data_IF_563587872533
#
_entry.id   IF_563587872533
#
_cell.length_a   1.000
_cell.length_b   1.000
_cell.length_c   1.000
_cell.angle_alpha   90.00
_cell.angle_beta   90.00
_cell.angle_gamma   90.00
#
_symmetry.space_group_name_H-M   'P 1'
#
loop_
_entity.id
_entity.type
_entity.pdbx_description
1 polymer ?
#
# COMPACT_ATOMS: atom_id res chain seq x y z
N UNK A 1 22.50 -27.38 -46.76
CA UNK A 1 22.08 -27.57 -48.23
C UNK A 1 22.63 -27.74 -49.39
N UNK A 2 22.23 -28.29 -50.37
CA UNK A 2 23.29 -29.13 -51.84
C UNK A 2 22.97 -27.34 -52.38
N UNK A 3 23.91 -26.61 -52.90
CA UNK A 3 24.41 -25.76 -53.42
C UNK A 3 23.61 -26.29 -55.29
N UNK A 4 22.89 -24.92 -55.19
CA UNK A 4 21.97 -25.24 -56.54
C UNK A 4 22.95 -24.14 -57.95
N UNK A 5 23.38 -25.19 -58.91
CA UNK A 5 23.73 -24.48 -60.11
C UNK A 5 22.68 -24.49 -61.10
N UNK A 6 22.71 -23.39 -61.69
CA UNK A 6 22.16 -23.27 -63.04
C UNK A 6 23.09 -23.10 -64.67
N UNK A 7 22.86 -24.11 -65.01
CA UNK A 7 24.19 -24.29 -66.15
C UNK A 7 23.29 -23.81 -67.60
N UNK A 8 23.67 -22.22 -68.17
CA UNK A 8 23.08 -22.39 -69.79
C UNK A 8 24.30 -22.08 -70.71
N UNK A 9 23.76 -23.09 -71.07
CA UNK A 9 24.77 -23.53 -72.71
C UNK A 9 24.15 -24.11 -74.09
N UNK A 10 24.01 -23.32 -75.03
CA UNK A 10 23.55 -24.11 -76.19
C UNK A 10 24.09 -25.67 -76.32
N UNK A 11 25.03 -25.50 -75.97
CA UNK A 11 26.25 -26.90 -76.91
C UNK A 11 25.64 -28.01 -75.55
N UNK A 12 25.35 -28.95 -75.48
CA UNK A 12 24.68 -30.22 -75.27
C UNK A 12 26.01 -30.90 -74.37
N UNK A 13 27.37 -30.84 -75.19
CA UNK A 13 28.48 -31.21 -75.06
C UNK A 13 29.24 -30.69 -73.77
N UNK A 14 29.01 -29.51 -73.72
CA UNK A 14 29.41 -28.65 -72.66
C UNK A 14 28.74 -28.56 -71.77
N UNK A 15 27.29 -28.43 -71.60
CA UNK A 15 26.64 -28.55 -70.17
C UNK A 15 27.01 -30.39 -69.72
N UNK A 16 27.57 -31.32 -70.32
CA UNK A 16 27.10 -32.59 -70.36
C UNK A 16 29.22 -32.38 -69.47
N UNK A 17 29.59 -32.17 -70.17
CA UNK A 17 31.37 -31.80 -69.35
C UNK A 17 31.36 -31.14 -68.16
N UNK A 18 30.59 -29.55 -68.22
CA UNK A 18 30.18 -29.18 -66.85
C UNK A 18 29.69 -29.90 -65.82
N UNK A 19 28.22 -30.54 -65.90
CA UNK A 19 27.54 -31.76 -65.16
C UNK A 19 29.25 -32.06 -64.97
N UNK A 20 29.87 -33.15 -65.23
CA UNK A 20 30.50 -34.04 -65.03
C UNK A 20 31.48 -33.67 -63.86
N UNK A 21 32.13 -32.29 -64.63
CA UNK A 21 33.55 -31.76 -63.40
C UNK A 21 32.72 -31.44 -62.20
N UNK A 22 31.36 -30.91 -61.55
CA UNK A 22 30.68 -30.54 -60.62
C UNK A 22 30.35 -31.83 -60.14
N UNK A 23 29.62 -32.70 -60.51
CA UNK A 23 29.28 -33.92 -59.95
C UNK A 23 30.85 -35.57 -59.72
N UNK A 24 31.66 -34.43 -59.95
CA UNK A 24 33.50 -34.81 -59.39
C UNK A 24 34.04 -34.90 -58.15
N UNK A 25 32.82 -33.96 -57.61
CA UNK A 25 33.30 -33.04 -55.93
C UNK A 25 32.70 -34.03 -55.28
N UNK A 26 33.24 -34.60 -54.42
CA UNK A 26 32.91 -35.74 -53.22
C UNK A 26 32.47 -34.92 -51.90
N UNK A 27 33.23 -33.62 -51.64
CA UNK A 27 32.78 -33.04 -50.72
C UNK A 27 31.66 -32.33 -50.54
N UNK A 28 31.38 -31.57 -52.15
CA UNK A 28 29.97 -30.85 -52.20
C UNK A 28 29.04 -31.49 -53.56
N UNK A 29 27.95 -32.07 -52.75
CA UNK A 29 27.01 -32.06 -53.44
C UNK A 29 26.22 -31.18 -53.82
N UNK A 30 26.53 -30.42 -55.89
CA UNK A 30 25.57 -29.78 -56.40
C UNK A 30 24.24 -30.26 -56.84
N UNK A 31 22.91 -29.41 -56.75
CA UNK A 31 21.95 -29.79 -57.28
C UNK A 31 22.13 -28.71 -58.60
N UNK A 32 21.97 -29.53 -60.01
CA UNK A 32 22.10 -29.09 -60.84
C UNK A 32 20.86 -29.17 -61.93
N UNK A 33 20.74 -27.55 -62.32
CA UNK A 33 19.80 -27.19 -63.12
C UNK A 33 20.42 -26.91 -64.65
N UNK A 34 19.78 -27.63 -65.61
CA UNK A 34 20.40 -27.22 -67.16
C UNK A 34 19.22 -26.05 -68.34
N UNK A 35 20.04 -25.21 -69.21
CA UNK A 35 18.87 -24.96 -69.76
C UNK A 35 19.82 -24.38 -71.08
N UNK A 36 19.47 -24.28 -72.40
CA UNK A 36 19.64 -24.91 -73.61
C UNK A 36 20.25 -22.88 -74.43
N UNK A 37 19.70 -21.93 -73.80
CA UNK A 37 19.34 -20.88 -74.07
C UNK A 37 18.91 -19.75 -72.81
N UNK A 38 19.11 -18.53 -72.81
CA UNK A 38 18.78 -17.38 -72.14
C UNK A 38 17.27 -17.78 -72.05
N UNK A 39 16.33 -17.76 -73.22
CA UNK A 39 14.77 -18.23 -72.79
C UNK A 39 14.38 -18.86 -72.09
N UNK A 40 14.80 -20.23 -71.93
CA UNK A 40 14.28 -21.32 -71.18
C UNK A 40 15.13 -20.84 -69.95
N UNK A 41 16.23 -20.57 -70.21
CA UNK A 41 16.90 -20.49 -68.65
C UNK A 41 15.57 -19.10 -67.60
N UNK A 42 15.08 -18.22 -68.05
CA UNK A 42 14.36 -17.56 -67.57
C UNK A 42 12.90 -18.11 -67.54
N UNK A 43 12.68 -18.62 -67.98
CA UNK A 43 11.41 -19.80 -67.88
C UNK A 43 11.48 -20.58 -67.39
N UNK A 44 12.73 -21.00 -66.47
CA UNK A 44 12.80 -22.21 -65.26
C UNK A 44 12.50 -21.46 -64.23
N UNK A 45 13.62 -20.29 -64.04
CA UNK A 45 13.88 -19.24 -63.04
C UNK A 45 12.67 -18.73 -62.40
N UNK A 46 11.74 -18.11 -63.93
CA UNK A 46 10.59 -17.24 -63.16
C UNK A 46 9.28 -18.59 -62.53
N UNK A 47 9.59 -19.88 -62.32
CA UNK A 47 8.60 -20.82 -62.29
C UNK A 47 9.06 -21.35 -61.00
N UNK A 48 10.31 -20.73 -60.08
CA UNK A 48 10.75 -21.41 -59.13
C UNK A 48 10.43 -20.65 -57.87
N UNK A 49 10.27 -20.60 -57.15
CA UNK A 49 9.87 -20.52 -55.70
C UNK A 49 11.23 -19.67 -55.21
N UNK A 50 11.54 -18.74 -53.95
CA UNK A 50 12.56 -18.07 -53.77
C UNK A 50 12.97 -18.83 -53.30
N UNK A 51 13.02 -19.86 -52.74
CA UNK A 51 13.74 -20.59 -51.70
C UNK A 51 14.29 -21.70 -52.89
N UNK A 52 13.65 -21.97 -53.96
CA UNK A 52 14.11 -22.54 -54.67
C UNK A 52 15.13 -22.18 -55.94
N UNK A 53 15.72 -20.52 -55.97
CA UNK A 53 16.55 -20.23 -56.91
C UNK A 53 18.26 -20.83 -56.71
N UNK A 54 18.78 -20.70 -58.08
CA UNK A 54 19.92 -21.17 -58.05
C UNK A 54 21.09 -20.09 -57.20
N UNK A 55 21.84 -20.80 -56.70
CA UNK A 55 23.19 -20.41 -56.03
C UNK A 55 24.15 -19.60 -56.78
N UNK A 56 24.50 -20.25 -58.15
CA UNK A 56 25.02 -19.86 -59.21
C UNK A 56 24.60 -19.96 -60.51
N UNK A 57 25.00 -19.14 -61.49
CA UNK A 57 24.59 -19.16 -62.64
C UNK A 57 26.12 -18.93 -63.84
N UNK A 58 26.35 -20.92 -64.49
CA UNK A 58 27.11 -21.01 -65.37
C UNK A 58 26.41 -20.51 -66.57
N UNK A 59 27.08 -19.39 -67.65
CA UNK A 59 26.55 -18.65 -68.63
C UNK A 59 27.23 -18.85 -69.74
N UNK A 60 27.13 -19.16 -70.56
CA UNK A 60 27.46 -18.82 -72.14
C UNK A 60 26.77 -17.60 -73.07
N UNK A 61 27.94 -16.86 -73.38
CA UNK A 61 27.91 -16.19 -74.13
C UNK A 61 27.13 -16.05 -75.14
N UNK A 62 27.25 -16.96 -75.90
CA UNK A 62 26.86 -17.01 -77.18
C UNK A 62 25.70 -18.37 -77.63
N UNK A 63 24.13 -17.84 -77.95
CA UNK A 63 23.20 -18.98 -77.72
C UNK A 63 22.10 -18.19 -78.57
N UNK A 64 21.65 -19.28 -79.26
CA UNK A 64 20.56 -19.33 -79.61
C UNK A 64 19.57 -18.54 -78.97
N UNK A 65 18.30 -17.95 -79.96
CA UNK A 65 16.94 -17.40 -79.41
C UNK A 65 17.95 -15.77 -78.27
N UNK A 66 18.52 -15.64 -77.57
CA UNK A 66 18.84 -14.91 -76.29
C UNK A 66 19.87 -15.71 -75.60
N UNK A 67 20.83 -14.64 -76.29
CA UNK A 67 22.67 -14.71 -75.89
C UNK A 67 22.18 -14.22 -74.41
N UNK A 68 23.87 -14.55 -73.95
CA UNK A 68 24.23 -14.36 -72.13
C UNK A 68 24.16 -13.24 -71.91
N UNK A 69 24.69 -11.80 -72.55
CA UNK A 69 24.59 -10.74 -72.96
C UNK A 69 22.69 -9.98 -72.43
N UNK A 70 22.09 -10.94 -73.07
CA UNK A 70 20.99 -10.56 -72.95
C UNK A 70 19.86 -10.89 -72.10
N UNK A 71 20.19 -12.35 -71.32
CA UNK A 71 19.98 -12.90 -70.54
C UNK A 71 20.80 -11.70 -68.99
N UNK A 72 22.01 -11.82 -68.59
CA UNK A 72 22.11 -11.14 -67.81
C UNK A 72 21.75 -9.88 -67.65
N UNK A 73 21.39 -8.86 -68.21
CA UNK A 73 20.79 -7.53 -67.98
C UNK A 73 19.53 -7.62 -67.96
N UNK A 74 18.42 -8.52 -68.36
CA UNK A 74 17.08 -8.98 -67.77
C UNK A 74 17.31 -9.81 -66.29
N UNK A 75 18.04 -10.71 -66.04
CA UNK A 75 18.28 -11.49 -64.73
C UNK A 75 19.06 -10.46 -63.58
N UNK A 76 19.68 -9.30 -63.84
CA UNK A 76 20.70 -8.51 -63.01
C UNK A 76 19.70 -7.57 -62.50
N UNK A 77 18.55 -6.55 -63.40
CA UNK A 77 17.71 -6.23 -63.14
C UNK A 77 17.04 -6.48 -62.44
N UNK A 78 16.58 -7.64 -62.00
CA UNK A 78 15.59 -8.28 -61.44
C UNK A 78 15.72 -7.75 -59.42
N UNK A 79 15.02 -7.56 -58.57
CA UNK A 79 15.34 -7.15 -57.66
C UNK A 79 15.75 -8.40 -56.54
N UNK A 80 14.88 -9.43 -57.31
CA UNK A 80 15.29 -10.92 -56.30
C UNK A 80 16.31 -11.80 -56.71
N UNK A 81 16.73 -11.93 -58.14
CA UNK A 81 17.70 -12.23 -58.85
C UNK A 81 18.81 -11.82 -58.84
N UNK A 82 19.22 -10.26 -58.95
CA UNK A 82 20.70 -9.68 -58.66
C UNK A 82 22.10 -10.54 -58.07
N UNK A 83 21.26 -10.38 -57.06
CA UNK A 83 22.48 -11.11 -56.45
C UNK A 83 22.65 -12.68 -56.31
N UNK A 84 22.33 -13.06 -57.21
CA UNK A 84 22.60 -14.39 -57.73
C UNK A 84 23.87 -14.23 -58.67
N UNK A 85 25.37 -14.85 -58.25
CA UNK A 85 26.75 -14.50 -59.32
C UNK A 85 26.26 -15.21 -60.36
N UNK A 86 26.77 -14.51 -61.11
CA UNK A 86 26.66 -15.18 -62.96
C UNK A 86 28.72 -15.41 -63.14
N UNK A 87 28.90 -17.15 -63.30
CA UNK A 87 30.21 -17.28 -64.25
C UNK A 87 29.67 -16.99 -65.61
N UNK A 88 30.13 -16.24 -66.59
CA UNK A 88 30.59 -16.19 -67.98
C UNK A 88 31.24 -17.50 -68.75
N UNK A 89 31.07 -18.77 -69.75
CA UNK A 89 31.84 -19.72 -69.62
C UNK A 89 32.16 -19.02 -71.42
N UNK A 90 33.25 -18.57 -72.17
CA UNK A 90 33.23 -17.97 -73.24
C UNK A 90 34.81 -18.54 -73.62
N UNK A 91 34.72 -18.24 -75.47
CA UNK A 91 35.91 -18.84 -75.86
C UNK A 91 36.78 -17.47 -76.01
N UNK A 92 38.38 -18.02 -76.29
CA UNK A 92 39.66 -16.95 -75.93
C UNK A 92 39.32 -15.55 -76.81
N UNK A 93 39.01 -15.66 -77.69
CA UNK A 93 39.03 -14.61 -78.82
C UNK A 93 37.70 -13.09 -77.85
N UNK A 94 37.25 -13.54 -77.30
CA UNK A 94 35.88 -13.05 -76.56
C UNK A 94 36.79 -11.85 -74.79
N UNK A 95 37.74 -12.73 -74.47
CA UNK A 95 37.46 -12.29 -73.26
C UNK A 95 38.19 -11.02 -72.83
N UNK A 96 38.57 -10.33 -73.83
CA UNK A 96 39.15 -8.95 -73.74
C UNK A 96 38.05 -7.99 -74.06
N UNK A 97 37.11 -8.68 -75.22
CA UNK A 97 35.47 -7.10 -74.88
C UNK A 97 35.24 -7.78 -74.00
N UNK A 98 35.22 -8.97 -73.06
CA UNK A 98 34.32 -9.14 -71.68
C UNK A 98 35.00 -8.38 -70.39
N UNK A 99 36.16 -8.66 -70.23
CA UNK A 99 36.90 -7.56 -69.27
C UNK A 99 36.42 -6.16 -69.28
N UNK A 100 36.07 -5.54 -70.84
CA UNK A 100 35.55 -4.57 -70.49
C UNK A 100 33.99 -4.36 -70.16
N UNK A 101 33.63 -5.06 -70.60
CA UNK A 101 31.72 -5.09 -70.18
C UNK A 101 31.66 -5.50 -69.32
N UNK A 102 32.21 -6.40 -68.00
CA UNK A 102 32.63 -6.70 -67.07
C UNK A 102 31.54 -5.81 -65.50
N UNK A 103 32.08 -4.58 -65.94
CA UNK A 103 31.61 -3.57 -65.13
C UNK A 103 29.29 -3.45 -65.48
N UNK A 104 29.69 -3.34 -66.80
CA UNK A 104 27.95 -2.85 -67.63
C UNK A 104 27.54 -4.16 -67.45
N UNK A 105 27.91 -5.43 -67.47
CA UNK A 105 27.22 -6.92 -67.36
C UNK A 105 26.66 -7.06 -65.71
N UNK A 106 27.45 -6.83 -65.29
CA UNK A 106 26.96 -6.93 -63.34
C UNK A 106 27.73 -8.31 -63.48
N UNK A 107 28.55 -9.22 -64.31
CA UNK A 107 29.04 -10.60 -64.08
C UNK A 107 30.02 -10.65 -63.17
N UNK A 108 29.94 -11.66 -61.78
CA UNK A 108 30.94 -11.99 -61.04
C UNK A 108 32.24 -12.43 -61.37
N UNK A 109 32.40 -13.22 -62.34
CA UNK A 109 33.73 -13.73 -62.96
C UNK A 109 33.35 -14.32 -64.41
N UNK A 110 34.19 -15.01 -64.92
CA UNK A 110 33.85 -15.36 -66.14
C UNK A 110 35.39 -16.42 -66.38
N UNK A 111 35.10 -17.72 -67.09
CA UNK A 111 35.90 -18.80 -67.63
C UNK A 111 36.56 -18.97 -69.37
N UNK A 112 37.95 -19.19 -69.59
CA UNK A 112 37.70 -18.95 -70.95
C UNK A 112 37.49 -20.87 -72.06
N UNK A 113 36.99 -20.82 -72.48
CA UNK A 113 36.72 -22.47 -73.17
C UNK A 113 38.35 -22.52 -74.23
N UNK A 114 38.62 -23.69 -74.40
CA UNK A 114 38.31 -24.74 -73.27
C UNK A 114 38.91 -24.71 -71.64
N UNK A 115 38.17 -25.08 -70.74
CA UNK A 115 38.48 -24.97 -69.41
C UNK A 115 39.11 -25.96 -68.81
N UNK A 116 40.41 -25.75 -67.78
CA UNK A 116 40.60 -26.60 -66.74
C UNK A 116 39.66 -26.96 -65.81
N UNK A 117 39.19 -28.67 -65.82
CA UNK A 117 38.41 -28.44 -64.33
C UNK A 117 38.27 -28.19 -63.06
N UNK A 118 39.67 -28.22 -62.41
CA UNK A 118 40.45 -27.79 -61.40
C UNK A 118 40.35 -26.12 -61.33
N UNK A 119 39.85 -25.31 -62.60
CA UNK A 119 39.87 -24.19 -62.15
C UNK A 119 38.16 -23.98 -62.26
N UNK A 120 37.61 -24.23 -63.57
CA UNK A 120 35.99 -23.85 -62.90
C UNK A 120 35.85 -24.63 -61.83
N UNK A 121 36.34 -25.35 -61.23
CA UNK A 121 35.77 -25.83 -59.73
C UNK A 121 36.23 -24.62 -58.36
N UNK A 122 37.65 -23.93 -58.37
CA UNK A 122 38.11 -23.17 -57.64
C UNK A 122 37.09 -21.74 -58.22
N UNK A 123 36.49 -21.66 -59.38
CA UNK A 123 35.62 -20.38 -59.50
C UNK A 123 34.28 -20.68 -58.63
N UNK A 124 33.89 -21.55 -59.09
CA UNK A 124 32.40 -22.24 -58.84
C UNK A 124 32.66 -22.37 -57.21
N UNK A 125 33.38 -22.30 -56.23
CA UNK A 125 33.43 -22.43 -55.04
C UNK A 125 33.80 -21.38 -54.83
N UNK A 126 34.71 -20.42 -55.40
CA UNK A 126 34.97 -19.00 -54.54
C UNK A 126 33.31 -18.19 -54.46
N UNK A 127 32.61 -17.78 -55.71
CA UNK A 127 31.55 -17.24 -56.06
C UNK A 127 30.30 -17.92 -54.73
N UNK A 128 29.83 -19.13 -54.83
CA UNK A 128 28.86 -19.89 -53.55
C UNK A 128 29.89 -19.90 -52.36
N UNK A 129 30.95 -19.90 -51.83
CA UNK A 129 31.55 -18.96 -50.52
C UNK A 129 30.85 -17.64 -50.21
N UNK A 130 31.29 -16.88 -51.50
CA UNK A 130 30.81 -15.42 -50.92
C UNK A 130 29.13 -15.07 -50.75
N UNK A 131 28.50 -15.87 -51.87
CA UNK A 131 26.77 -15.98 -52.11
C UNK A 131 26.22 -16.33 -50.62
N UNK A 132 26.73 -17.41 -50.08
CA UNK A 132 26.48 -17.93 -49.19
C UNK A 132 26.76 -16.85 -47.37
N UNK A 133 27.54 -16.41 -47.46
CA UNK A 133 28.44 -15.01 -46.51
C UNK A 133 26.88 -14.20 -46.89
N UNK A 134 26.86 -13.17 -48.10
CA UNK A 134 25.83 -12.54 -47.82
C UNK A 134 24.43 -13.05 -47.73
N UNK A 135 23.76 -14.05 -47.97
CA UNK A 135 22.84 -15.05 -47.19
C UNK A 135 22.57 -14.90 -46.13
N UNK A 136 23.91 -14.96 -45.54
CA UNK A 136 23.62 -15.08 -44.06
C UNK A 136 23.95 -14.06 -43.22
N UNK A 137 24.59 -12.76 -44.18
CA UNK A 137 24.23 -11.58 -43.46
C UNK A 137 22.87 -11.41 -43.77
N UNK A 138 22.74 -10.99 -44.47
CA UNK A 138 21.30 -10.94 -44.77
C UNK A 138 20.16 -11.33 -43.61
N UNK A 139 20.18 -12.30 -43.52
CA UNK A 139 19.67 -12.99 -42.37
C UNK A 139 19.69 -12.87 -41.28
N UNK A 140 20.79 -12.74 -40.76
CA UNK A 140 20.93 -12.18 -39.35
C UNK A 140 21.08 -10.82 -39.30
N UNK A 141 21.20 -10.25 -40.12
CA UNK A 141 20.76 -8.06 -39.98
C UNK A 141 18.73 -8.34 -39.85
N UNK A 142 18.03 -9.04 -40.77
CA UNK A 142 16.61 -9.44 -40.52
C UNK A 142 16.52 -9.83 -39.22
N UNK A 143 16.98 -10.96 -38.77
CA UNK A 143 17.04 -11.54 -37.13
C UNK A 143 17.14 -10.06 -36.13
N UNK A 144 18.47 -10.02 -36.25
CA UNK A 144 18.90 -8.44 -35.68
C UNK A 144 17.93 -7.32 -35.60
N UNK A 145 17.37 -6.88 -36.46
CA UNK A 145 16.35 -5.88 -36.99
C UNK A 145 14.94 -6.19 -35.79
N UNK A 146 14.46 -7.57 -35.87
CA UNK A 146 12.95 -7.89 -35.39
C UNK A 146 13.44 -7.87 -34.09
N UNK A 147 14.53 -8.89 -33.46
CA UNK A 147 15.18 -8.51 -31.86
C UNK A 147 15.51 -7.13 -31.33
N UNK A 148 15.60 -6.10 -31.78
CA UNK A 148 15.93 -4.81 -31.38
C UNK A 148 14.13 -4.16 -31.28
N UNK A 149 13.52 -4.38 -32.22
CA UNK A 149 12.20 -4.11 -32.31
C UNK A 149 11.34 -4.35 -31.06
N UNK A 150 11.46 -5.73 -30.38
CA UNK A 150 11.19 -6.70 -29.74
C UNK A 150 11.94 -5.78 -28.49
N UNK A 151 12.87 -5.80 -28.46
CA UNK A 151 13.71 -4.98 -27.30
C UNK A 151 13.36 -3.65 -27.26
N UNK A 152 12.97 -2.71 -28.15
CA UNK A 152 12.78 -1.54 -27.78
C UNK A 152 11.10 -1.34 -27.00
N UNK A 153 10.40 -2.44 -27.35
CA UNK A 153 8.70 -2.59 -27.21
C UNK A 153 8.62 -2.97 -25.69
N UNK A 154 9.69 -4.11 -25.13
CA UNK A 154 9.55 -4.30 -23.77
C UNK A 154 10.16 -3.32 -22.77
N UNK A 155 11.28 -2.51 -23.45
CA UNK A 155 11.62 -0.97 -22.62
C UNK A 155 10.53 -0.12 -22.36
N UNK A 156 10.27 0.16 -23.46
CA UNK A 156 8.50 1.33 -23.12
C UNK A 156 7.49 0.43 -22.44
N UNK A 157 7.56 -0.57 -22.47
CA UNK A 157 6.38 -1.28 -21.27
C UNK A 157 6.91 -1.20 -19.94
N UNK A 158 8.37 -1.73 -19.85
CA UNK A 158 8.82 -1.72 -18.54
C UNK A 158 8.78 -0.51 -17.98
N UNK A 159 9.42 0.58 -18.61
CA UNK A 159 9.00 2.33 -18.02
C UNK A 159 8.28 2.92 -18.07
N UNK A 160 6.82 2.22 -18.52
CA UNK A 160 5.54 3.13 -18.23
C UNK A 160 5.01 2.06 -17.06
N UNK A 161 5.58 0.63 -16.57
CA UNK A 161 4.89 0.10 -15.85
C UNK A 161 6.25 0.51 -14.42
N UNK A 162 7.11 0.97 -14.75
CA UNK A 162 7.94 1.78 -13.10
C UNK A 162 7.58 3.20 -12.92
N UNK A 163 7.06 4.09 -14.14
CA UNK A 163 6.38 4.93 -13.66
C UNK A 163 5.08 4.90 -12.52
N UNK A 164 4.06 4.10 -12.90
CA UNK A 164 2.96 3.16 -12.58
C UNK A 164 2.84 3.00 -11.20
N UNK A 165 4.35 2.19 -11.08
CA UNK A 165 4.89 2.00 -9.69
C UNK A 165 5.22 2.52 -8.47
N UNK A 166 6.03 3.56 -9.48
CA UNK A 166 6.37 4.65 -9.00
C UNK A 166 5.87 5.61 -8.57
N UNK A 167 4.29 6.26 -8.75
CA UNK A 167 3.00 7.01 -8.53
C UNK A 167 2.17 6.51 -7.62
N UNK A 168 2.21 4.97 -7.69
CA UNK A 168 1.53 4.10 -6.37
C UNK A 168 2.05 4.03 -5.48
N UNK A 169 3.43 3.68 -4.89
CA UNK A 169 4.41 3.54 -4.33
C UNK A 169 4.06 5.13 -3.07
N UNK A 170 4.16 6.27 -4.54
CA UNK A 170 4.28 7.44 -3.48
C UNK A 170 3.11 7.54 -3.17
N UNK A 171 1.77 7.63 -3.64
CA UNK A 171 0.53 8.29 -2.92
C UNK A 171 0.26 7.34 -1.84
N UNK A 172 0.88 5.65 -1.03
CA UNK A 172 0.94 4.86 -0.42
C UNK A 172 1.74 5.11 0.37
N UNK A 173 2.87 6.19 0.03
CA UNK A 173 3.41 6.56 1.39
C UNK A 173 2.77 7.99 1.48
N UNK A 174 2.46 9.02 0.83
CA UNK A 174 1.77 9.84 1.37
C UNK A 174 0.40 9.60 2.74
N UNK A 175 -0.40 8.66 2.04
CA UNK A 175 -1.26 8.21 2.77
C UNK A 175 -0.82 7.30 4.11
N UNK A 176 -0.20 6.89 3.96
CA UNK A 176 0.94 6.65 5.83
C UNK A 176 1.25 7.14 6.28
N UNK A 177 2.13 8.63 6.02
CA UNK A 177 2.40 9.76 6.63
C UNK A 177 0.71 10.54 7.04
N UNK A 178 -0.02 10.82 6.71
CA UNK A 178 -1.39 11.15 6.60
C UNK A 178 -1.76 10.30 7.93
N UNK A 179 -2.15 9.15 8.11
CA UNK A 179 -2.76 8.08 9.13
C UNK A 179 -2.25 8.43 10.11
N UNK A 180 -0.60 9.11 10.44
CA UNK A 180 -0.49 9.51 11.24
C UNK A 180 -0.67 10.70 12.07
N UNK A 181 -1.47 11.47 11.25
CA UNK A 181 -2.07 13.00 11.59
C UNK A 181 -3.85 12.72 11.95
N UNK A 182 -4.21 12.01 11.26
CA UNK A 182 -5.45 11.78 11.04
C UNK A 182 -6.15 9.95 11.27
N UNK A 183 -6.93 9.70 12.19
CA UNK A 183 -7.03 8.42 12.70
C UNK A 183 -8.04 7.91 11.47
N UNK A 184 -6.77 6.83 11.17
CA UNK A 184 -8.18 5.87 9.84
C UNK A 184 -9.38 5.49 9.67
N UNK A 185 -9.57 5.23 11.45
CA UNK A 185 -11.39 4.96 11.04
C UNK A 185 -11.94 6.24 11.45
N UNK A 186 -11.65 7.74 11.85
CA UNK A 186 -12.23 8.77 10.87
C UNK A 186 -12.23 9.07 9.68
N UNK A 187 -11.09 8.36 8.59
CA UNK A 187 -11.16 8.55 7.15
C UNK A 187 -12.28 7.57 6.96
N UNK A 188 -12.05 6.51 7.73
CA UNK A 188 -13.39 5.59 7.03
C UNK A 188 -14.79 5.99 6.86
N UNK A 189 -14.80 6.99 7.56
CA UNK A 189 -16.36 7.50 8.10
C UNK A 189 -16.78 8.90 7.14
N UNK A 190 -15.34 9.34 7.04
CA UNK A 190 -15.75 10.67 6.47
C UNK A 190 -15.33 10.81 5.03
N UNK A 191 -14.46 9.76 4.50
CA UNK A 191 -14.06 9.27 3.22
C UNK A 191 -14.71 8.48 2.49
N UNK A 192 -16.16 7.76 2.60
CA UNK A 192 -16.48 7.11 1.88
C UNK A 192 -16.55 6.59 0.51
N UNK A 193 -16.03 7.99 -0.02
CA UNK A 193 -16.26 8.03 -1.76
C UNK A 193 -14.66 8.58 -2.21
N UNK A 194 -13.67 8.41 -1.54
CA UNK A 194 -12.64 8.79 -1.24
C UNK A 194 -11.92 9.92 -0.86
N UNK A 195 -10.62 10.11 -0.52
CA UNK A 195 -9.63 11.15 0.10
C UNK A 195 -9.60 12.73 -0.39
N UNK A 196 -10.06 11.77 -1.57
CA UNK A 196 -10.20 13.44 -2.47
C UNK A 196 -11.20 14.00 -2.58
N UNK A 197 -12.64 13.19 -2.01
CA UNK A 197 -13.69 13.90 -2.00
C UNK A 197 -14.10 14.45 -0.51
N UNK A 198 -13.27 14.63 0.08
CA UNK A 198 -13.55 15.34 1.81
C UNK A 198 -13.99 16.76 1.47
N UNK A 199 -15.01 16.95 2.44
CA UNK A 199 -15.62 18.49 2.17
C UNK A 199 -15.91 18.85 3.54
N UNK A 200 -15.41 20.53 3.73
CA UNK A 200 -15.95 20.97 4.66
C UNK A 200 -17.11 20.94 4.80
N UNK A 201 -17.92 20.45 6.08
CA UNK A 201 -19.13 20.46 6.48
C UNK A 201 -19.80 19.43 6.64
N UNK A 202 -18.72 18.05 6.37
CA UNK A 202 -19.38 17.05 6.39
C UNK A 202 -19.98 16.57 7.52
N UNK A 203 -20.93 15.99 8.13
CA UNK A 203 -21.13 15.71 9.79
C UNK A 203 -22.38 14.27 9.82
N UNK A 204 -22.08 13.42 10.29
CA UNK A 204 -22.69 12.42 10.76
C UNK A 204 -23.04 12.80 12.27
N UNK A 205 -24.61 12.29 13.07
CA UNK A 205 -25.01 11.64 14.34
C UNK A 205 -24.81 10.07 14.32
N UNK A 206 -23.87 10.25 15.74
CA UNK A 206 -24.27 8.93 16.27
C UNK A 206 -24.27 9.01 17.99
N UNK A 207 -24.21 7.53 18.35
CA UNK A 207 -23.92 7.49 19.71
C UNK A 207 -22.41 6.62 19.29
N UNK A 208 -21.50 7.63 20.22
CA UNK A 208 -20.10 6.66 20.62
C UNK A 208 -19.73 6.54 22.10
N UNK A 209 -18.49 5.84 22.83
CA UNK A 209 -17.99 6.08 23.47
C UNK A 209 -16.55 6.88 23.54
N UNK A 210 -16.75 7.65 24.49
CA UNK A 210 -15.74 8.50 24.56
C UNK A 210 -14.84 8.55 25.95
N UNK A 211 -13.32 8.50 25.79
CA UNK A 211 -12.34 8.07 27.18
C UNK A 211 -11.79 9.73 26.98
N UNK A 212 -11.97 10.00 28.27
CA UNK A 212 -10.83 10.86 28.58
C UNK A 212 -10.09 10.25 29.37
N UNK A 213 -8.24 10.82 29.14
CA UNK A 213 -7.56 10.81 30.73
C UNK A 213 -6.31 11.50 30.33
N UNK A 214 -5.83 12.01 31.71
CA UNK A 214 -5.21 12.83 31.97
C UNK A 214 -4.33 13.09 33.17
N UNK A 215 -3.00 12.86 33.48
CA UNK A 215 -1.97 12.95 34.19
C UNK A 215 -2.32 14.22 35.44
N UNK A 216 -2.41 13.18 36.58
CA UNK A 216 -2.46 14.38 38.29
C UNK A 216 -1.35 15.37 38.35
N UNK A 217 -1.22 16.36 38.14
CA UNK A 217 -0.36 17.33 38.54
C UNK A 217 1.12 17.45 37.59
N UNK A 218 0.69 17.53 35.94
CA UNK A 218 1.36 17.37 35.44
C UNK A 218 2.00 19.01 34.82
N UNK A 219 1.66 19.98 35.40
CA UNK A 219 1.94 21.23 35.24
C UNK A 219 3.31 21.02 36.35
N UNK A 220 3.00 20.99 38.05
CA UNK A 220 4.32 20.77 38.48
C UNK A 220 5.47 19.72 38.42
N UNK A 221 5.08 18.66 37.27
CA UNK A 221 5.80 17.34 36.65
C UNK A 221 6.43 18.05 35.72
N UNK A 222 6.02 18.82 34.62
CA UNK A 222 6.70 19.42 33.66
C UNK A 222 7.59 20.66 33.68
N UNK A 223 7.05 22.01 35.07
CA UNK A 223 8.30 22.52 35.60
C UNK A 223 10.01 22.09 35.82
N UNK A 224 9.25 20.56 36.54
CA UNK A 224 11.00 20.35 36.21
C UNK A 224 11.84 19.66 35.31
N UNK A 225 11.24 19.81 34.28
CA UNK A 225 12.19 19.44 33.36
C UNK A 225 12.14 20.05 32.19
N UNK A 226 13.91 19.87 31.53
CA UNK A 226 13.84 20.47 29.96
C UNK A 226 12.98 20.01 28.96
N UNK A 227 12.61 21.49 28.25
CA UNK A 227 11.98 21.05 26.67
C UNK A 227 11.96 19.49 26.18
N UNK A 228 13.68 19.33 26.39
CA UNK A 228 13.87 17.72 25.65
C UNK A 228 13.22 16.48 26.14
N UNK A 229 13.27 16.69 27.87
CA UNK A 229 12.80 15.35 28.57
C UNK A 229 11.47 15.50 28.45
N UNK A 230 10.69 16.44 28.65
CA UNK A 230 9.07 17.06 28.46
C UNK A 230 8.42 15.87 27.49
N UNK A 231 9.28 16.11 26.16
CA UNK A 231 8.84 15.41 24.98
C UNK A 231 9.54 14.11 25.01
N UNK A 232 10.62 13.98 25.52
CA UNK A 232 10.82 12.03 25.99
C UNK A 232 9.70 11.25 26.45
N UNK A 233 9.42 12.19 27.88
CA UNK A 233 8.72 11.69 28.71
C UNK A 233 7.49 11.58 28.19
N UNK A 234 6.59 12.73 27.38
CA UNK A 234 5.04 12.41 26.92
C UNK A 234 5.27 11.42 25.87
N UNK A 235 6.24 11.33 25.07
CA UNK A 235 6.47 10.63 23.67
C UNK A 235 6.37 8.87 24.74
N UNK A 236 7.26 8.57 25.28
CA UNK A 236 7.06 7.51 26.09
C UNK A 236 5.72 7.13 26.97
N UNK A 237 4.84 7.98 27.54
CA UNK A 237 4.11 7.75 28.59
C UNK A 237 2.63 7.84 27.37
N UNK A 238 2.45 8.35 26.50
CA UNK A 238 1.34 8.14 24.78
C UNK A 238 1.53 6.99 24.99
N UNK A 239 2.67 6.50 24.33
CA UNK A 239 3.29 5.46 23.76
C UNK A 239 2.16 3.89 24.49
N UNK A 240 2.47 4.29 26.19
CA UNK A 240 2.27 3.11 27.02
C UNK A 240 0.70 3.38 26.84
N UNK A 241 0.37 4.29 27.14
CA UNK A 241 -1.41 4.49 27.42
C UNK A 241 -2.18 4.51 26.39
N UNK A 242 -1.76 4.60 24.64
CA UNK A 242 -2.32 4.30 23.80
C UNK A 242 -2.38 2.69 23.46
N UNK A 243 -1.81 2.01 23.83
CA UNK A 243 -1.75 0.75 23.57
C UNK A 243 -3.15 -0.22 24.06
N UNK A 244 -3.44 0.28 25.47
CA UNK A 244 -4.29 -0.46 25.63
C UNK A 244 -5.57 0.07 24.97
N UNK A 245 -5.70 1.63 24.46
CA UNK A 245 -7.03 1.68 23.37
C UNK A 245 -7.19 0.82 22.59
N UNK A 246 -5.77 0.64 21.60
CA UNK A 246 -5.81 0.42 20.42
C UNK A 246 -6.26 -1.44 20.48
N UNK A 247 -5.58 -2.02 21.83
CA UNK A 247 -6.07 -3.53 21.93
C UNK A 247 -7.31 -3.69 22.31
N UNK A 248 -8.43 -2.88 22.46
CA UNK A 248 -9.92 -3.02 22.87
C UNK A 248 -10.78 -1.85 21.58
N UNK A 249 -10.40 -1.73 20.76
CA UNK A 249 -10.49 -1.46 19.31
C UNK A 249 -10.93 0.03 19.30
N UNK A 250 -10.65 0.76 20.13
CA UNK A 250 -10.43 2.30 20.58
C UNK A 250 -9.60 2.91 19.79
N UNK A 251 -9.35 4.19 19.16
CA UNK A 251 -8.65 4.90 18.91
C UNK A 251 -8.70 6.49 19.33
N UNK A 252 -7.29 7.03 19.48
CA UNK A 252 -7.06 7.91 19.81
C UNK A 252 -7.39 9.03 18.82
N UNK A 253 -8.54 10.31 19.18
CA UNK A 253 -8.61 11.37 18.13
C UNK A 253 -7.57 12.37 18.25
N UNK A 254 -6.95 12.78 19.24
CA UNK A 254 -6.41 13.84 19.47
C UNK A 254 -5.28 13.87 21.16
N UNK A 255 -4.61 14.28 21.29
CA UNK A 255 -3.60 14.77 22.37
C UNK A 255 -3.76 16.03 23.07
N UNK A 256 -4.44 16.33 23.81
CA UNK A 256 -4.41 17.76 24.15
C UNK A 256 -3.23 17.83 25.61
N UNK A 257 -2.18 18.09 25.05
CA UNK A 257 -0.93 18.31 25.99
C UNK A 257 -0.73 16.79 26.83
N UNK A 258 -0.85 16.62 27.66
CA UNK A 258 -0.72 15.25 28.41
C UNK A 258 -2.13 14.51 28.60
N UNK A 259 -3.47 14.96 28.36
CA UNK A 259 -4.61 14.41 28.06
C UNK A 259 -4.54 13.26 26.41
N UNK A 260 -5.43 12.44 27.11
CA UNK A 260 -5.86 11.79 26.12
C UNK A 260 -7.40 11.66 25.50
N UNK A 261 -7.93 12.00 24.39
CA UNK A 261 -8.95 11.75 23.98
C UNK A 261 -9.57 10.35 22.86
N UNK A 262 -9.55 9.80 23.46
CA UNK A 262 -9.94 8.61 22.73
C UNK A 262 -11.60 8.03 22.51
N UNK A 263 -11.56 7.42 21.17
CA UNK A 263 -13.00 7.19 20.78
C UNK A 263 -13.39 5.76 20.48
N UNK A 264 -14.52 5.63 21.11
CA UNK A 264 -14.72 4.05 20.78
C UNK A 264 -16.50 3.78 19.71
N UNK A 265 -16.11 3.44 18.48
CA UNK A 265 -16.46 3.52 17.30
C UNK A 265 -16.27 2.77 16.35
N UNK A 266 -16.87 1.46 16.21
CA UNK A 266 -16.67 0.74 15.12
C UNK A 266 -18.23 0.54 13.97
N UNK A 267 -17.79 0.53 13.03
CA UNK A 267 -18.92 0.63 12.33
C UNK A 267 -20.17 -1.33 12.48
N UNK A 268 -19.62 -2.19 12.90
CA UNK A 268 -20.11 -3.27 12.80
C UNK A 268 -19.93 -3.64 14.44
N UNK A 269 -19.99 -2.56 15.37
CA UNK A 269 -20.23 -3.55 16.29
C UNK A 269 -21.30 -3.03 17.27
N UNK A 270 -22.03 -2.70 18.33
CA UNK A 270 -23.01 -2.21 19.15
C UNK A 270 -22.56 -0.97 19.67
N UNK A 271 -23.10 -0.45 20.41
CA UNK A 271 -22.88 0.91 21.12
C UNK A 271 -22.87 -0.09 22.88
N UNK A 272 -23.36 -1.57 23.49
CA UNK A 272 -22.41 -2.13 24.14
C UNK A 272 -21.33 -2.95 24.05
N UNK A 273 -21.01 -2.84 23.18
CA UNK A 273 -19.88 -3.27 22.89
C UNK A 273 -18.53 -1.99 22.94
N UNK A 274 -18.91 -0.91 22.33
CA UNK A 274 -18.16 0.15 22.48
C UNK A 274 -18.01 0.90 23.83
N UNK A 275 -19.14 0.47 24.15
CA UNK A 275 -18.64 1.26 26.04
C UNK A 275 -18.20 -0.47 26.52
N UNK A 276 -18.16 -1.26 26.32
CA UNK A 276 -16.96 -2.65 27.20
C UNK A 276 -15.78 -2.59 26.64
N UNK A 277 -15.48 -2.06 25.06
CA UNK A 277 -13.98 -1.56 24.94
C UNK A 277 -13.84 -0.55 25.58
N UNK A 278 -14.33 0.30 25.96
CA UNK A 278 -14.16 1.56 26.75
C UNK A 278 -13.56 1.69 28.06
N UNK A 279 -14.22 0.77 28.59
CA UNK A 279 -14.45 0.35 30.32
C UNK A 279 -13.11 -0.38 30.10
N UNK A 280 -12.73 -1.24 29.57
CA UNK A 280 -11.73 -2.67 29.67
C UNK A 280 -10.52 -1.51 29.29
N UNK A 281 -10.39 -0.40 28.45
CA UNK A 281 -9.24 0.22 27.85
C UNK A 281 -8.72 0.62 28.93
N UNK A 282 -10.20 1.48 29.81
CA UNK A 282 -9.64 2.42 30.87
C UNK A 282 -8.84 1.94 32.11
N UNK A 283 -9.44 0.31 32.58
CA UNK A 283 -8.75 -0.68 33.54
C UNK A 283 -7.37 -0.93 32.98
N UNK A 284 -7.11 -1.19 31.87
CA UNK A 284 -6.02 -2.06 31.32
C UNK A 284 -5.19 -0.74 31.11
N UNK A 285 -5.73 0.63 30.82
CA UNK A 285 -4.96 1.80 31.02
C UNK A 285 -3.79 2.01 32.21
N UNK A 286 -4.95 1.75 33.55
CA UNK A 286 -4.84 1.54 34.83
C UNK A 286 -3.62 0.76 35.34
N UNK A 287 -3.79 -0.86 34.60
CA UNK A 287 -2.21 -1.91 34.88
C UNK A 287 -1.54 -1.46 34.20
N UNK A 288 -1.49 -0.95 33.25
CA UNK A 288 0.17 -0.45 32.19
C UNK A 288 0.63 0.91 32.97
N UNK A 289 -0.20 2.06 33.58
CA UNK A 289 0.32 2.83 34.26
C UNK A 289 1.26 2.11 35.86
N UNK A 290 0.76 1.18 36.37
CA UNK A 290 1.38 0.51 37.32
C UNK A 290 2.55 -0.40 37.02
N UNK A 291 2.70 -1.11 35.74
CA UNK A 291 4.38 -1.73 34.97
C UNK A 291 4.97 -0.15 34.47
N UNK A 292 4.38 0.86 34.14
CA UNK A 292 5.06 2.17 33.78
C UNK A 292 5.83 2.99 34.99
N UNK A 293 5.25 2.80 35.86
CA UNK A 293 5.54 2.94 37.37
C UNK A 293 6.90 3.04 37.87
N UNK A 294 6.39 1.46 37.76
CA UNK A 294 7.84 0.07 38.65
C UNK A 294 9.07 0.73 37.43
N UNK A 295 9.02 0.67 35.97
CA UNK A 295 10.14 1.50 35.22
C UNK A 295 10.39 2.53 35.61
N UNK A 296 9.58 3.85 36.08
CA UNK A 296 9.92 5.09 36.24
C UNK A 296 10.97 5.01 38.26
N UNK A 297 10.42 4.44 38.94
CA UNK A 297 10.77 4.20 40.19
C UNK A 297 12.15 3.57 40.11
N UNK A 298 12.55 2.55 39.01
CA UNK A 298 14.11 1.89 38.95
C UNK A 298 14.67 2.90 38.24
N UNK A 299 14.45 3.93 37.50
CA UNK A 299 15.47 4.85 37.12
C UNK A 299 15.16 6.53 38.04
N UNK A 300 14.63 6.02 39.17
CA UNK A 300 14.80 7.31 39.91
C UNK A 300 13.69 8.27 39.74
N UNK A 301 13.01 8.02 38.59
CA UNK A 301 11.82 9.24 38.58
C UNK A 301 10.67 9.38 39.34
N UNK A 302 9.68 10.24 39.46
CA UNK A 302 8.52 10.18 40.37
C UNK A 302 7.63 9.46 39.49
N UNK A 303 6.97 8.92 40.23
CA UNK A 303 5.37 8.21 40.40
C UNK A 303 4.59 8.87 39.71
N UNK A 304 3.55 8.40 38.74
CA UNK A 304 2.45 9.30 38.10
C UNK A 304 1.25 8.55 38.07
N UNK A 305 0.27 9.59 38.56
CA UNK A 305 -1.18 9.14 38.53
C UNK A 305 -1.86 9.87 37.16
N UNK A 306 -2.71 9.01 36.97
CA UNK A 306 -3.91 9.58 35.82
C UNK A 306 -5.21 9.33 36.42
N UNK A 307 -6.08 9.95 35.74
CA UNK A 307 -7.74 9.91 36.22
C UNK A 307 -8.79 9.52 34.61
N UNK A 308 -9.46 9.15 34.82
CA UNK A 308 -10.05 8.65 33.47
C UNK A 308 -11.64 8.78 33.68
N UNK A 309 -11.79 9.44 32.54
CA UNK A 309 -13.65 9.66 32.35
C UNK A 309 -13.85 9.06 31.03
N UNK A 310 -15.17 8.44 31.60
CA UNK A 310 -15.62 7.44 30.30
C UNK A 310 -17.23 7.87 30.18
N UNK A 311 -17.75 8.46 29.30
CA UNK A 311 -18.83 8.53 28.58
C UNK A 311 -19.68 7.94 27.32
N UNK A 312 -20.55 7.82 27.71
CA UNK A 312 -21.35 7.06 26.12
C UNK A 312 -22.44 8.18 25.66
N UNK A 313 -22.45 8.55 24.39
CA UNK A 313 -24.01 9.50 24.35
C UNK A 313 -23.54 10.12 23.11
N UNK A 314 -24.54 11.14 22.24
CA UNK A 314 -24.79 11.17 21.38
C UNK A 314 -23.96 12.60 20.86
N UNK A 315 -23.11 12.41 19.44
CA UNK A 315 -22.26 13.51 19.15
C UNK A 315 -22.35 13.50 17.52
N UNK A 316 -21.62 14.69 17.26
CA UNK A 316 -21.91 14.74 15.70
C UNK A 316 -20.49 14.60 15.46
N UNK A 317 -19.83 13.67 14.68
CA UNK A 317 -18.90 13.29 13.95
C UNK A 317 -18.63 13.96 12.65
N UNK A 318 -17.52 14.65 12.31
CA UNK A 318 -17.40 15.63 11.16
C UNK A 318 -16.17 16.67 10.69
N UNK A 319 -15.73 16.81 9.64
CA UNK A 319 -14.94 17.88 9.68
C UNK A 319 -15.55 19.69 9.45
N UNK A 320 -14.36 20.51 10.03
CA UNK A 320 -14.71 21.47 10.38
C UNK A 320 -13.19 22.22 10.19
N UNK A 321 -13.54 23.28 9.75
CA UNK A 321 -12.50 24.62 9.92
C UNK A 321 -12.42 25.43 8.59
N UNK A 322 -11.59 25.93 7.65
CA UNK A 322 -11.29 26.29 6.47
C UNK A 322 -11.17 25.78 5.48
N UNK A 323 -11.11 26.68 4.01
CA UNK A 323 -10.62 25.89 2.38
C UNK A 323 -8.89 25.79 2.90
N UNK A 324 -8.18 26.06 3.85
CA UNK A 324 -6.78 26.11 3.71
C UNK A 324 -7.08 24.84 5.50
N UNK A 325 -7.44 25.09 6.12
CA UNK A 325 -7.24 24.41 7.01
C UNK A 325 -8.45 23.49 8.01
N UNK A 326 -8.51 21.91 7.84
CA UNK A 326 -9.52 21.25 8.03
C UNK A 326 -8.89 20.35 9.21
N UNK A 327 -9.88 20.11 10.24
CA UNK A 327 -9.71 19.39 11.43
C UNK A 327 -11.27 18.34 11.31
N UNK A 328 -10.22 16.91 11.68
CA UNK A 328 -11.45 15.99 11.73
C UNK A 328 -11.70 16.31 13.39
N UNK A 329 -13.13 15.90 13.60
CA UNK A 329 -13.86 16.11 15.07
C UNK A 329 -14.81 16.12 15.09
N UNK A 330 -15.21 15.24 16.64
CA UNK A 330 -16.45 15.15 17.15
C UNK A 330 -17.01 16.08 18.55
N UNK A 331 -18.26 16.54 18.15
CA UNK A 331 -18.86 17.49 18.56
C UNK A 331 -19.77 17.19 19.06
N UNK A 332 -20.04 17.64 20.73
CA UNK A 332 -21.35 17.11 21.23
C UNK A 332 -20.76 17.37 22.85
N UNK A 333 -22.07 17.34 23.21
CA UNK A 333 -22.41 17.61 24.45
C UNK A 333 -21.41 16.34 25.60
N UNK A 334 -21.71 15.08 25.22
CA UNK A 334 -20.83 14.13 25.58
C UNK A 334 -19.43 13.69 25.51
N UNK A 335 -18.67 14.49 24.66
CA UNK A 335 -17.52 14.94 24.95
C UNK A 335 -17.12 15.88 26.22
N UNK A 336 -17.79 16.60 26.34
CA UNK A 336 -17.54 17.71 27.42
C UNK A 336 -17.82 16.80 28.48
N UNK A 337 -19.10 16.13 28.65
CA UNK A 337 -19.26 14.85 30.08
C UNK A 337 -18.44 14.34 29.77
N UNK A 338 -17.89 13.76 29.41
CA UNK A 338 -16.35 12.41 29.63
C UNK A 338 -15.12 13.22 30.06
N UNK A 339 -14.95 14.37 29.60
CA UNK A 339 -13.83 15.17 29.77
C UNK A 339 -13.99 15.51 31.42
N UNK A 340 -15.33 15.78 31.88
CA UNK A 340 -15.35 16.65 33.22
C UNK A 340 -15.81 15.53 34.60
N UNK A 341 -15.70 13.76 33.96
CA UNK A 341 -15.51 13.32 34.55
C UNK A 341 -14.87 12.75 34.97
N UNK A 342 -13.23 13.23 34.01
CA UNK A 342 -12.04 12.18 34.02
C UNK A 342 -11.83 13.89 35.42
N UNK A 343 -11.87 14.99 35.65
CA UNK A 343 -11.63 16.20 35.91
C UNK A 343 -12.24 15.77 37.45
N UNK A 344 -13.52 15.46 37.92
CA UNK A 344 -14.13 14.68 39.07
C UNK A 344 -13.20 13.61 39.56
N UNK A 345 -12.90 12.60 38.51
CA UNK A 345 -11.40 11.82 39.65
C UNK A 345 -10.59 12.57 40.12
N UNK A 346 -10.56 13.01 40.41
CA UNK A 346 -9.24 13.92 41.37
C UNK A 346 -10.26 14.54 42.64
N UNK A 347 -11.52 14.87 42.52
CA UNK A 347 -12.36 15.31 43.58
C UNK A 347 -12.80 13.94 44.67
N UNK A 348 -13.21 12.72 43.59
CA UNK A 348 -13.35 11.54 44.52
C UNK A 348 -12.09 10.49 44.74
N UNK A 349 -11.00 10.75 44.36
CA UNK A 349 -9.65 10.07 44.66
C UNK A 349 -9.57 8.81 44.14
N UNK A 350 -10.53 8.82 43.19
CA UNK A 350 -10.60 7.58 42.32
C UNK A 350 -9.87 7.28 40.78
N UNK A 351 -9.19 6.39 40.23
CA UNK A 351 -8.84 6.53 39.08
C UNK A 351 -9.42 6.43 38.04
N UNK A 352 -10.91 5.83 37.82
CA UNK A 352 -11.56 5.71 36.93
C UNK A 352 -13.38 6.50 37.02
N UNK A 353 -13.95 7.31 36.68
CA UNK A 353 -15.43 7.20 36.43
C UNK A 353 -16.06 7.14 35.20
N UNK A 354 -17.20 6.70 35.20
CA UNK A 354 -18.23 6.07 34.42
C UNK A 354 -19.66 7.03 34.68
N UNK A 355 -20.45 7.78 33.45
CA UNK A 355 -21.26 7.88 33.64
C UNK A 355 -22.44 6.76 33.84
N UNK A 356 -23.85 6.92 34.50
CA UNK A 356 -24.32 6.23 33.99
C UNK A 356 -25.36 5.80 33.20
N UNK A 357 -25.15 6.35 31.62
CA UNK A 357 -25.43 6.02 30.12
C UNK A 357 -24.77 5.11 29.95
N UNK A 358 -23.19 4.96 30.27
CA UNK A 358 -22.31 4.07 30.00
C UNK A 358 -22.47 2.68 30.61
N UNK A 359 -22.38 3.04 31.89
CA UNK A 359 -23.24 2.01 32.52
C UNK A 359 -24.33 1.05 32.18
N UNK A 360 -25.30 2.29 31.63
CA UNK A 360 -26.59 1.33 31.37
C UNK A 360 -26.46 0.39 29.87
N UNK A 361 -25.53 0.33 29.29
CA UNK A 361 -25.00 -0.11 28.17
C UNK A 361 -24.36 -1.63 28.51
N UNK A 362 -24.03 -1.35 29.72
CA UNK A 362 -23.46 -2.51 29.98
C UNK A 362 -24.25 -3.42 30.83
N UNK A 363 -25.50 -3.12 31.63
CA UNK A 363 -26.09 -3.63 32.62
C UNK A 363 -26.28 -5.22 32.33
N UNK A 364 -26.23 -6.19 30.98
CA UNK A 364 -26.16 -7.21 30.75
C UNK A 364 -25.30 -8.10 31.00
N UNK A 365 -24.41 -7.38 31.33
CA UNK A 365 -22.73 -7.78 31.04
C UNK A 365 -21.91 -7.59 33.05
N UNK A 366 -21.75 -8.86 33.49
CA UNK A 366 -21.48 -9.01 34.83
C UNK A 366 -19.94 -8.72 34.66
N UNK A 367 -18.92 -8.85 33.97
CA UNK A 367 -17.62 -8.30 33.83
C UNK A 367 -17.16 -7.53 34.24
N UNK A 368 -17.91 -6.33 34.84
CA UNK A 368 -17.76 -5.12 35.71
C UNK A 368 -18.11 -4.82 37.14
N UNK A 369 -17.24 -4.56 37.69
CA UNK A 369 -17.82 -4.37 39.40
C UNK A 369 -17.99 -2.63 39.70
N UNK A 370 -19.09 -2.33 39.73
CA UNK A 370 -19.61 -0.79 39.98
C UNK A 370 -19.67 -0.28 41.36
N UNK A 371 -18.98 0.70 41.76
CA UNK A 371 -19.67 1.53 42.92
C UNK A 371 -20.08 2.98 42.46
N UNK A 372 -21.45 3.19 43.01
CA UNK A 372 -21.95 4.56 42.63
C UNK A 372 -21.44 5.00 43.97
N UNK A 373 -20.70 6.58 43.49
CA UNK A 373 -20.30 7.56 43.73
C UNK A 373 -20.92 8.87 44.08
N UNK A 374 -22.30 9.08 43.34
CA UNK A 374 -22.72 10.62 43.40
C UNK A 374 -23.56 10.65 42.20
N UNK A 375 -24.40 11.76 42.32
CA UNK A 375 -24.86 11.94 41.42
C UNK A 375 -25.28 14.13 41.47
N UNK A 376 -24.38 13.98 40.27
CA UNK A 376 -23.80 15.23 40.34
C UNK A 376 -24.77 16.21 38.97
N UNK A 377 -24.39 17.91 39.19
CA UNK A 377 -24.78 18.23 37.90
C UNK A 377 -23.87 18.93 37.59
N UNK A 378 -23.09 18.63 36.22
CA UNK A 378 -22.06 19.34 35.76
C UNK A 378 -22.57 20.36 35.04
N UNK A 379 -21.45 21.79 34.81
CA UNK A 379 -21.71 22.89 34.13
C UNK A 379 -22.30 22.65 33.06
N UNK A 380 -23.36 23.21 32.29
CA UNK A 380 -23.94 23.09 31.02
C UNK A 380 -24.94 22.00 30.73
N UNK A 381 -24.94 21.15 31.82
CA UNK A 381 -26.15 19.88 31.87
C UNK A 381 -27.86 20.30 32.94
N UNK A 382 -28.41 20.36 32.11
CA UNK A 382 -30.18 20.49 33.17
C UNK A 382 -30.60 19.31 33.89
N UNK A 383 -30.18 18.51 33.49
CA UNK A 383 -29.94 17.36 34.10
C UNK A 383 -28.87 16.54 34.92
N UNK A 384 -29.32 16.01 36.04
CA UNK A 384 -28.22 15.54 36.81
C UNK A 384 -27.76 13.79 36.68
N UNK A 385 -26.65 13.90 36.28
CA UNK A 385 -25.63 12.80 36.10
C UNK A 385 -25.26 11.62 37.21
N UNK A 386 -25.46 10.74 37.76
CA UNK A 386 -25.04 9.58 38.09
C UNK A 386 -23.62 9.32 37.82
N UNK A 387 -22.34 9.12 38.58
CA UNK A 387 -21.32 8.85 38.23
C UNK A 387 -20.90 7.66 38.80
N UNK A 388 -20.53 6.72 38.87
CA UNK A 388 -19.40 5.39 38.96
C UNK A 388 -18.20 5.31 38.70
N UNK A 389 -17.35 4.74 39.87
CA UNK A 389 -16.31 3.91 39.80
C UNK A 389 -16.30 2.72 39.79
N UNK A 390 -15.12 2.35 38.57
CA UNK A 390 -15.28 0.76 38.26
C UNK A 390 -14.61 0.22 38.62
N UNK A 391 -14.36 -1.05 39.58
CA UNK A 391 -13.62 -1.26 40.28
C UNK A 391 -12.68 -2.72 39.97
N UNK A 392 -11.48 -2.57 40.10
CA UNK A 392 -10.54 -3.97 39.61
C UNK A 392 -10.10 -4.92 40.57
N UNK A 393 -10.82 -6.38 40.92
CA UNK A 393 -10.41 -7.45 41.89
C UNK A 393 -8.83 -7.33 41.28
N UNK A 394 -8.13 -7.33 40.09
CA UNK A 394 -6.62 -7.52 40.05
C UNK A 394 -5.62 -6.44 40.52
N UNK A 395 -5.96 -5.13 40.65
CA UNK A 395 -5.90 -4.20 41.03
C UNK A 395 -5.85 -3.03 41.54
N UNK A 396 -6.77 -3.70 42.38
CA UNK A 396 -7.46 -2.15 43.74
C UNK A 396 -7.38 -3.21 45.11
N UNK A 397 -6.53 -2.73 45.78
CA UNK A 397 -5.91 -3.26 46.84
C UNK A 397 -7.51 -2.86 47.72
N UNK A 398 -8.23 -2.05 47.86
CA UNK A 398 -9.20 -1.52 48.83
C UNK A 398 -10.76 -2.60 48.01
N UNK A 399 -10.75 -3.39 46.50
CA UNK A 399 -11.47 -4.21 46.52
C UNK A 399 -12.70 -4.54 47.08
N UNK A 400 -12.45 -5.79 47.89
CA UNK A 400 -13.23 -5.97 48.83
C UNK A 400 -13.93 -5.04 50.08
N UNK A 401 -13.34 -4.31 50.15
CA UNK A 401 -13.70 -3.14 51.49
C UNK A 401 -14.77 -2.53 50.37
N UNK A 402 -14.75 -1.90 49.11
CA UNK A 402 -15.09 -0.89 48.69
C UNK A 402 -16.73 -1.70 47.91
N UNK A 403 -16.62 -2.93 47.78
CA UNK A 403 -17.44 -4.13 47.60
C UNK A 403 -18.60 -3.90 48.91
N UNK A 404 -18.23 -4.02 49.59
CA UNK A 404 -19.23 -4.06 50.69
C UNK A 404 -19.24 -2.69 51.32
N UNK A 405 -18.81 -1.66 50.86
CA UNK A 405 -19.21 -0.62 51.49
C UNK A 405 -20.32 -0.26 50.05
N UNK A 406 -19.98 -0.51 49.10
CA UNK A 406 -21.27 0.32 48.07
C UNK A 406 -22.62 0.03 48.63
N UNK A 407 -23.30 -1.74 48.94
CA UNK A 407 -24.17 -1.31 49.11
C UNK A 407 -24.83 -0.97 50.28
N UNK A 408 -23.78 -0.95 51.13
CA UNK A 408 -24.50 0.03 52.78
C UNK A 408 -24.27 1.38 52.15
N UNK A 409 -23.54 1.86 51.38
CA UNK A 409 -23.61 3.37 50.82
C UNK A 409 -24.98 3.99 50.25
N UNK A 410 -25.44 2.98 49.47
CA UNK A 410 -26.66 3.22 48.68
C UNK A 410 -27.42 3.39 49.72
N UNK A 411 -27.72 2.62 50.33
CA UNK A 411 -28.70 2.90 52.02
C UNK A 411 -28.51 4.03 52.29
N UNK A 412 -27.40 4.24 52.90
CA UNK A 412 -27.05 5.66 53.56
C UNK A 412 -27.29 6.74 52.59
N UNK A 413 -27.33 6.63 51.35
CA UNK A 413 -27.75 8.25 50.50
C UNK A 413 -29.53 7.96 50.39
N UNK A 414 -30.02 6.81 50.40
CA UNK A 414 -31.45 7.01 50.36
C UNK A 414 -32.05 7.65 51.51
N UNK A 415 -31.37 7.50 52.97
CA UNK A 415 -31.69 8.35 53.62
C UNK A 415 -31.59 9.82 53.47
N UNK A 416 -30.30 10.67 53.14
CA UNK A 416 -29.56 11.43 52.92
C UNK A 416 -30.80 12.32 51.71
N UNK A 417 -31.07 11.44 50.95
CA UNK A 417 -32.10 12.36 49.64
C UNK A 417 -33.38 12.45 50.63
N UNK A 418 -33.97 11.47 50.99
CA UNK A 418 -35.17 11.93 51.75
C UNK A 418 -34.78 12.64 52.83
N UNK A 419 -33.91 13.20 53.34
CA UNK A 419 -33.48 14.07 54.44
C UNK A 419 -33.70 13.88 55.52
N UNK A 420 -33.66 12.68 55.68
CA UNK A 420 -32.87 11.82 56.87
C UNK A 420 -31.98 11.77 57.25
N UNK A 421 -31.52 13.14 58.02
CA UNK A 421 -29.65 13.30 58.04
C UNK A 421 -29.53 12.06 59.14
N UNK A 422 -30.17 11.98 60.63
CA UNK A 422 -29.34 11.04 61.16
C UNK A 422 -29.28 9.66 61.33
N UNK A 423 -29.53 8.61 60.32
CA UNK A 423 -29.53 7.39 59.79
C UNK A 423 -28.72 7.84 58.46
N UNK A 424 -28.50 8.66 57.69
CA UNK A 424 -27.97 8.97 56.79
C UNK A 424 -26.47 9.14 56.99
N UNK A 425 -25.83 9.94 58.25
CA UNK A 425 -24.81 10.19 59.06
C UNK A 425 -23.95 8.95 59.65
N UNK A 426 -24.79 8.16 60.42
CA UNK A 426 -24.46 7.14 61.02
C UNK A 426 -24.14 6.37 59.90
N UNK A 427 -24.67 5.74 58.95
CA UNK A 427 -24.26 4.92 57.28
C UNK A 427 -23.38 5.07 56.90
N UNK A 428 -22.84 6.13 57.08
CA UNK A 428 -21.91 6.92 56.02
C UNK A 428 -20.58 6.95 57.13
N UNK A 429 -20.99 7.01 58.15
CA UNK A 429 -19.74 6.86 59.54
C UNK A 429 -19.34 5.57 59.62
N UNK A 430 -20.23 4.63 59.42
CA UNK A 430 -19.92 2.96 59.29
C UNK A 430 -19.27 2.99 58.26
N UNK A 431 -19.54 3.65 56.79
CA UNK A 431 -18.95 2.92 55.88
C UNK A 431 -17.29 3.70 55.60
N UNK A 432 -17.39 4.46 56.34
CA UNK A 432 -16.07 5.74 56.29
C UNK A 432 -15.05 4.38 57.85
N UNK A 433 -15.60 3.90 58.30
CA UNK A 433 -15.36 3.03 59.53
C UNK A 433 -14.74 1.53 58.33
N UNK A 434 -14.61 1.09 58.05
CA UNK A 434 -14.52 0.06 56.92
C UNK A 434 -13.53 0.31 55.73
N UNK A 435 -13.72 2.22 55.33
CA UNK A 435 -12.89 2.53 54.41
C UNK A 435 -12.32 3.49 54.60
N UNK A 436 -11.77 3.79 55.22
CA UNK A 436 -10.92 5.14 56.14
C UNK A 436 -10.11 5.89 54.64
N UNK A 437 -10.51 7.15 54.54
CA UNK A 437 -10.09 8.06 53.32
C UNK A 437 -10.35 8.07 52.34
N UNK A 438 -11.51 7.43 52.05
CA UNK A 438 -12.50 7.45 50.97
C UNK A 438 -13.43 8.95 50.47
N UNK A 439 -12.55 9.47 49.57
CA UNK A 439 -13.42 10.67 49.70
C UNK A 439 -14.65 10.78 48.93
N UNK A 440 -15.10 10.05 48.47
CA UNK A 440 -16.57 10.06 48.37
C UNK A 440 -17.63 10.04 49.25
N UNK A 441 -17.41 9.15 50.76
CA UNK A 441 -17.80 9.02 51.70
C UNK A 441 -17.39 10.13 52.74
N UNK A 442 -15.82 10.73 52.97
CA UNK A 442 -16.52 12.45 53.10
C UNK A 442 -16.97 13.00 53.10
N UNK A 443 -17.23 13.11 51.42
CA UNK A 443 -17.83 14.06 50.97
C UNK A 443 -19.38 14.22 51.28
N UNK A 444 -20.02 12.77 51.42
CA UNK A 444 -21.04 12.79 51.72
C UNK A 444 -21.75 13.31 52.99
N UNK A 445 -20.72 12.24 54.08
CA UNK A 445 -20.71 12.72 55.16
C UNK A 445 -20.55 14.07 55.94
N UNK A 446 -20.13 14.77 55.59
CA UNK A 446 -19.72 16.86 56.02
C UNK A 446 -21.10 17.45 54.85
N UNK A 447 -21.68 16.84 54.10
CA UNK A 447 -22.72 17.44 53.31
C UNK A 447 -23.98 16.86 54.24
N UNK A 448 -24.41 15.84 54.89
CA UNK A 448 -25.10 14.96 55.47
C UNK A 448 -25.17 16.00 57.03
N UNK A 449 -24.08 16.24 57.20
CA UNK A 449 -23.81 17.01 58.59
C UNK A 449 -24.04 18.54 58.46
N UNK A 450 -23.63 18.93 57.38
CA UNK A 450 -24.06 20.29 56.84
C UNK A 450 -25.28 20.72 57.07
N UNK A 451 -26.29 19.91 55.83
CA UNK A 451 -27.58 19.94 56.10
C UNK A 451 -28.39 19.36 57.17
N UNK A 452 -28.03 18.84 58.07
CA UNK A 452 -28.51 18.46 59.09
C UNK A 452 -28.34 19.81 60.48
N UNK A 453 -27.45 20.60 59.75
CA UNK A 453 -27.49 22.27 60.67
C UNK A 453 -28.38 22.91 60.04
N UNK A 454 -28.28 22.95 58.73
CA UNK A 454 -28.60 24.22 58.28
C UNK A 454 -29.13 23.46 56.72
N UNK A 455 -30.67 23.71 57.42
CA UNK A 455 -31.24 23.16 55.80
C UNK A 455 -30.95 23.14 54.61
N UNK A 456 -31.18 22.46 53.53
CA UNK A 456 -30.63 22.84 52.15
C UNK A 456 -31.48 23.43 51.59
N UNK A 457 -30.92 24.27 50.30
CA UNK A 457 -31.77 24.90 49.21
C UNK A 457 -33.64 24.34 49.37
N UNK A 458 -34.65 24.94 49.08
CA UNK A 458 -36.16 25.09 49.12
C UNK A 458 -36.39 23.42 48.00
N UNK A 459 -35.97 23.84 47.37
CA UNK A 459 -35.59 22.34 45.78
C UNK A 459 -35.22 21.78 45.54
N UNK A 460 -33.86 21.08 46.96
CA UNK A 460 -32.76 20.46 46.90
C UNK A 460 -33.44 18.90 46.17
N UNK A 461 -32.91 18.10 45.87
CA UNK A 461 -33.44 17.05 44.72
C UNK A 461 -32.31 15.74 44.95
N UNK A 462 -31.01 16.44 45.98
CA UNK A 462 -30.35 15.64 46.47
C UNK A 462 -28.54 15.33 45.44
N UNK A 463 -28.76 16.15 44.62
CA UNK A 463 -27.70 16.18 43.91
C UNK A 463 -26.49 17.67 44.23
N UNK A 464 -25.67 17.47 43.85
CA UNK A 464 -24.55 18.32 44.39
C UNK A 464 -24.32 19.02 42.72
N UNK A 465 -24.04 20.65 43.08
CA UNK A 465 -23.35 21.32 41.48
C UNK A 465 -21.98 21.28 41.57
N UNK A 466 -21.39 21.10 40.60
CA UNK A 466 -19.94 21.32 40.73
C UNK A 466 -19.85 22.62 39.57
N UNK A 467 -19.39 24.02 39.72
CA UNK A 467 -19.01 25.00 38.90
C UNK A 467 -17.65 25.28 38.78
N UNK A 468 -16.47 24.86 39.11
CA UNK A 468 -15.43 25.13 38.82
C UNK A 468 -15.12 24.23 37.21
N UNK A 469 -14.08 25.14 36.77
CA UNK A 469 -13.87 24.72 35.37
C UNK A 469 -12.90 23.53 35.50
#
# INVERSE_FOLDING_TARGET
MKAKILIIDDSKTIRFQVRKILESEEENQFEILEAEDGVSALENVVRLEKDSLPDLILLDRNMPRMNGDEFIRIFKNDPTWKYIPVLFLTTHGEIEELVRGLTELQAEDYLGKPFNPSELMARVKSLLRVRFAEKETLSLNSQLSDSLEKQKQQYEELKQTRIELAETAAVASMTRVFEKFVPREFLDRIAKTGIENISLGHAESDIITILFSDIRSFTDLSETMTPNELMKFLNSYLKFMSEPIRINHGFVDKFIGDAIMALFDHPEKEDSDEARDAVRSGLEMQRALVRYNEYREKHDYQEIKIGIGVHSGPVVIGTVGSENRMDSTVLGDAVNLASRLEALTKNYRCPMLVSEDTKNLLADQEEFHWRMLDQVMVKGKHDPVKIFEVLDPNSDPAFESKMKVAEMFENSREFYIQQDWNPAIEGFQECLNLLPEDAALEMHLDRARSFASSNPPENWDGVHQYFEK
#
